data_IF_806105292473
#
_entry.id   IF_806105292473
#
_cell.length_a   1.000
_cell.length_b   1.000
_cell.length_c   1.000
_cell.angle_alpha   90.00
_cell.angle_beta   90.00
_cell.angle_gamma   90.00
#
_symmetry.space_group_name_H-M   'P 1'
#
loop_
_entity.id
_entity.type
_entity.pdbx_description
1 polymer ?
#
# COMPACT_ATOMS: atom_id res chain seq x y z
N UNK A 1 70.50 -23.13 24.22
CA UNK A 1 70.18 -22.79 26.09
C UNK A 1 69.03 -22.00 25.95
N UNK A 2 67.94 -22.72 26.67
CA UNK A 2 66.95 -22.05 26.88
C UNK A 2 66.21 -20.79 26.16
N UNK A 3 64.75 -21.00 26.03
CA UNK A 3 63.20 -21.63 26.66
C UNK A 3 63.04 -20.09 27.36
N UNK A 4 62.18 -19.61 26.88
CA UNK A 4 60.17 -19.26 27.49
C UNK A 4 59.31 -18.62 26.68
N UNK A 5 58.59 -20.03 26.16
CA UNK A 5 57.24 -19.99 26.69
C UNK A 5 56.04 -19.01 27.28
N UNK A 6 55.38 -19.22 26.06
CA UNK A 6 53.83 -19.35 26.04
C UNK A 6 53.44 -18.81 24.95
N UNK A 7 52.20 -19.93 24.28
CA UNK A 7 51.19 -20.74 24.89
C UNK A 7 49.66 -20.80 24.54
N UNK A 8 49.47 -20.59 23.57
CA UNK A 8 48.17 -21.03 22.40
C UNK A 8 48.18 -22.07 21.32
N UNK A 9 47.25 -22.94 21.82
CA UNK A 9 47.11 -23.55 20.83
C UNK A 9 46.14 -23.70 20.26
N UNK A 10 45.57 -23.13 19.60
CA UNK A 10 44.40 -23.00 18.27
C UNK A 10 43.87 -24.25 17.78
N UNK A 11 43.44 -24.88 18.35
CA UNK A 11 42.44 -25.89 17.51
C UNK A 11 42.04 -25.83 15.70
N UNK A 12 42.51 -26.63 15.50
CA UNK A 12 42.14 -26.34 13.82
C UNK A 12 40.31 -27.06 13.67
N UNK A 13 39.50 -25.93 13.96
CA UNK A 13 38.35 -26.56 13.67
C UNK A 13 38.65 -26.22 12.20
N UNK A 14 38.23 -26.75 11.38
CA UNK A 14 37.62 -27.31 10.30
C UNK A 14 36.24 -27.34 10.27
N UNK A 15 36.22 -26.09 9.57
CA UNK A 15 34.27 -25.27 9.15
C UNK A 15 33.92 -25.78 8.11
N UNK A 16 34.67 -27.00 7.35
CA UNK A 16 34.07 -27.21 6.22
C UNK A 16 33.45 -28.70 5.70
N UNK A 17 33.00 -29.06 6.82
CA UNK A 17 32.38 -30.31 6.36
C UNK A 17 31.00 -30.96 7.40
N UNK A 18 31.02 -30.16 8.09
CA UNK A 18 29.59 -30.71 9.36
C UNK A 18 28.22 -30.10 8.49
N UNK A 19 27.99 -28.88 7.74
CA UNK A 19 26.98 -28.43 7.17
C UNK A 19 26.44 -29.02 6.16
N UNK A 20 27.21 -29.60 5.46
CA UNK A 20 26.63 -30.20 3.85
C UNK A 20 26.14 -31.16 3.93
N UNK A 21 26.53 -32.26 4.97
CA UNK A 21 25.19 -33.43 5.02
C UNK A 21 24.06 -33.52 5.75
N UNK A 22 23.47 -32.19 6.40
CA UNK A 22 22.27 -32.16 6.76
C UNK A 22 21.36 -31.66 5.87
N UNK A 23 21.75 -30.92 4.45
CA UNK A 23 20.73 -30.84 3.84
C UNK A 23 20.69 -30.97 2.65
N UNK A 24 20.85 -32.68 2.20
CA UNK A 24 20.50 -33.13 0.87
C UNK A 24 19.78 -34.67 1.12
N UNK A 25 19.16 -34.66 2.39
CA UNK A 25 18.15 -35.79 2.65
C UNK A 25 17.32 -34.94 3.26
N UNK A 26 16.35 -34.72 2.60
CA UNK A 26 15.14 -34.26 3.06
C UNK A 26 13.74 -34.42 2.33
N UNK A 27 12.86 -34.69 1.67
CA UNK A 27 11.69 -34.39 1.32
C UNK A 27 11.02 -34.37 2.04
N UNK A 28 11.06 -32.91 2.39
CA UNK A 28 9.96 -32.21 3.19
C UNK A 28 10.46 -30.37 2.83
N UNK A 29 9.76 -29.99 2.44
CA UNK A 29 9.74 -28.68 2.41
C UNK A 29 9.18 -27.57 3.17
N UNK A 30 10.08 -28.16 4.60
CA UNK A 30 8.94 -27.63 5.89
C UNK A 30 9.56 -26.63 6.51
N UNK A 31 10.68 -25.20 6.45
CA UNK A 31 10.26 -24.19 7.12
C UNK A 31 10.48 -22.95 6.35
N UNK A 32 9.61 -22.76 5.67
CA UNK A 32 9.50 -21.46 5.80
C UNK A 32 10.19 -20.04 6.14
N UNK A 33 10.99 -19.94 5.07
CA UNK A 33 12.35 -18.88 4.91
C UNK A 33 11.93 -17.68 4.73
N UNK A 34 10.65 -17.48 4.52
CA UNK A 34 10.15 -16.11 4.53
C UNK A 34 10.18 -14.89 5.58
N UNK A 35 10.51 -14.00 5.60
CA UNK A 35 10.37 -13.12 6.99
C UNK A 35 8.90 -12.98 7.44
N UNK A 36 8.81 -13.00 8.97
CA UNK A 36 7.82 -12.37 9.94
C UNK A 36 7.07 -11.56 9.18
N UNK A 37 7.71 -9.92 8.87
CA UNK A 37 7.23 -8.87 8.34
C UNK A 37 6.25 -9.04 7.19
N UNK A 38 7.12 -10.14 5.99
CA UNK A 38 5.78 -10.04 5.04
C UNK A 38 5.09 -11.35 5.00
N UNK A 39 5.49 -12.51 6.03
CA UNK A 39 4.37 -13.49 5.93
C UNK A 39 2.94 -12.84 6.82
N UNK A 40 3.09 -11.66 7.93
CA UNK A 40 2.02 -11.55 8.59
C UNK A 40 1.19 -10.26 8.22
N UNK A 41 2.11 -9.16 6.88
CA UNK A 41 1.73 -8.19 6.43
C UNK A 41 1.40 -8.36 4.86
N UNK A 42 0.06 -8.74 4.42
CA UNK A 42 -0.45 -8.64 2.90
C UNK A 42 0.07 -7.57 1.92
N UNK A 43 0.41 -6.40 2.65
CA UNK A 43 0.56 -5.28 1.62
C UNK A 43 2.26 -5.45 1.69
N UNK A 44 3.02 -5.77 2.36
CA UNK A 44 4.06 -5.93 2.90
C UNK A 44 4.80 -7.47 1.75
N UNK A 45 3.35 -8.57 1.65
CA UNK A 45 4.17 -9.37 0.59
C UNK A 45 3.55 -9.46 -0.86
N UNK A 46 2.84 -8.52 -1.20
CA UNK A 46 2.79 -7.80 -2.18
C UNK A 46 3.98 -6.88 -2.72
N UNK A 47 3.94 -6.02 -2.21
CA UNK A 47 5.15 -5.27 -2.34
C UNK A 47 6.24 -5.84 -3.24
N UNK A 48 6.58 -6.70 -1.90
CA UNK A 48 8.33 -8.26 -2.45
C UNK A 48 7.64 -8.59 -3.37
N UNK A 49 6.71 -9.17 -3.69
CA UNK A 49 6.62 -9.59 -4.82
C UNK A 49 6.45 -9.03 -6.03
N UNK A 50 5.67 -7.69 -6.01
CA UNK A 50 6.61 -6.73 -7.05
C UNK A 50 8.02 -6.51 -7.05
N UNK A 51 8.65 -6.51 -6.63
CA UNK A 51 9.86 -6.42 -6.57
C UNK A 51 10.50 -7.46 -7.38
N UNK A 52 10.12 -8.45 -6.79
CA UNK A 52 10.61 -9.84 -7.11
C UNK A 52 10.77 -9.92 -8.81
N UNK A 53 9.29 -9.87 -9.04
CA UNK A 53 9.29 -9.42 -10.64
C UNK A 53 9.74 -8.49 -11.80
N UNK A 54 10.16 -7.66 -10.84
CA UNK A 54 10.76 -6.33 -11.59
C UNK A 54 12.14 -6.32 -10.90
N UNK A 55 13.15 -6.94 -10.48
CA UNK A 55 14.12 -7.23 -10.49
C UNK A 55 15.45 -8.45 -11.75
N UNK A 56 15.79 -7.22 -12.15
CA UNK A 56 16.75 -8.24 -13.10
C UNK A 56 17.70 -9.26 -12.25
N UNK A 57 17.91 -10.19 -12.95
CA UNK A 57 18.40 -11.21 -12.33
C UNK A 57 20.20 -11.23 -12.10
N UNK A 58 20.31 -10.59 -13.18
CA UNK A 58 21.91 -9.95 -13.25
C UNK A 58 22.44 -9.01 -12.11
N UNK A 59 21.94 -8.67 -11.13
CA UNK A 59 21.56 -7.57 -10.29
C UNK A 59 21.64 -8.50 -9.08
N UNK A 60 21.65 -9.75 -8.78
CA UNK A 60 21.20 -10.70 -7.86
C UNK A 60 22.68 -11.20 -7.77
N UNK A 61 23.66 -10.97 -8.49
CA UNK A 61 24.80 -11.88 -7.98
C UNK A 61 25.14 -13.15 -8.11
N UNK A 62 23.88 -13.61 -8.49
CA UNK A 62 23.79 -15.08 -8.53
C UNK A 62 24.91 -15.66 -9.30
N UNK A 63 25.80 -16.66 -8.59
CA UNK A 63 26.78 -17.47 -9.56
C UNK A 63 26.27 -18.55 -10.53
N UNK A 64 25.16 -19.00 -10.40
CA UNK A 64 24.29 -19.73 -11.50
C UNK A 64 23.31 -19.29 -11.61
N UNK A 65 23.38 -18.36 -12.93
CA UNK A 65 22.25 -17.51 -13.43
C UNK A 65 21.36 -18.48 -14.25
N UNK A 66 21.61 -19.41 -15.11
CA UNK A 66 21.03 -20.54 -15.69
C UNK A 66 20.03 -21.35 -14.31
N UNK A 67 20.86 -21.91 -13.59
CA UNK A 67 19.97 -22.44 -12.40
C UNK A 67 18.93 -22.06 -11.51
N UNK A 68 19.17 -20.29 -11.15
CA UNK A 68 18.32 -18.98 -10.85
C UNK A 68 16.97 -19.18 -11.75
N UNK A 69 17.51 -18.97 -12.91
CA UNK A 69 16.58 -18.47 -14.17
C UNK A 69 15.65 -19.73 -14.37
N UNK A 70 16.39 -20.61 -14.28
CA UNK A 70 15.78 -22.35 -14.46
C UNK A 70 14.51 -22.34 -13.33
N UNK A 71 14.89 -22.52 -12.27
CA UNK A 71 14.20 -22.36 -10.88
C UNK A 71 12.44 -21.20 -10.76
N UNK A 72 13.67 -20.12 -11.52
CA UNK A 72 12.23 -18.95 -11.51
C UNK A 72 11.17 -18.35 -12.52
N UNK A 73 11.88 -19.91 -13.53
CA UNK A 73 10.93 -19.73 -14.63
C UNK A 73 9.38 -20.00 -14.56
N UNK A 74 8.64 -18.38 -15.80
CA UNK A 74 7.13 -18.91 -14.76
C UNK A 74 6.89 -17.92 -13.72
N UNK A 75 8.14 -17.91 -12.86
CA UNK A 75 7.35 -16.90 -11.94
C UNK A 75 7.85 -15.45 -11.88
N UNK A 76 9.10 -15.28 -12.74
CA UNK A 76 9.70 -14.28 -13.07
C UNK A 76 9.82 -13.63 -14.44
N UNK A 77 9.56 -12.80 -14.96
CA UNK A 77 10.16 -12.26 -16.21
C UNK A 77 11.77 -12.79 -16.79
N UNK A 78 11.45 -13.62 -17.58
CA UNK A 78 12.80 -14.11 -17.90
C UNK A 78 13.09 -14.24 -19.83
N UNK A 79 13.78 -12.91 -19.95
CA UNK A 79 14.11 -12.75 -21.25
C UNK A 79 12.31 -12.69 -22.05
N UNK A 80 11.94 -12.75 -23.03
CA UNK A 80 10.83 -13.27 -23.86
C UNK A 80 9.90 -13.96 -23.45
N UNK A 81 9.97 -15.00 -22.17
CA UNK A 81 8.85 -15.60 -21.25
C UNK A 81 8.07 -15.15 -20.44
N UNK A 82 6.72 -14.74 -20.67
CA UNK A 82 5.65 -14.66 -19.93
C UNK A 82 5.43 -14.64 -18.58
N UNK A 83 5.35 -13.95 -17.59
CA UNK A 83 5.08 -14.60 -16.35
C UNK A 83 3.85 -15.42 -16.21
N UNK A 84 3.82 -16.89 -15.76
CA UNK A 84 2.79 -17.58 -15.97
C UNK A 84 1.59 -17.48 -14.94
N UNK A 85 1.94 -17.36 -13.97
CA UNK A 85 1.36 -16.79 -12.76
C UNK A 85 1.36 -15.27 -11.96
N UNK A 86 0.07 -14.76 -12.48
CA UNK A 86 -0.05 -13.24 -11.21
C UNK A 86 -0.76 -14.22 -10.35
N UNK A 87 -0.22 -13.82 -8.85
CA UNK A 87 -0.33 -14.58 -7.55
C UNK A 87 -2.14 -13.70 -7.09
N UNK A 88 -3.25 -14.39 -7.03
CA UNK A 88 -4.44 -13.73 -6.76
C UNK A 88 -4.55 -13.75 -5.66
N UNK A 89 -4.07 -14.19 -4.70
CA UNK A 89 -4.04 -13.87 -3.02
C UNK A 89 -3.11 -14.00 -2.18
N UNK A 90 -3.16 -13.56 -1.16
CA UNK A 90 -1.84 -13.53 -0.28
C UNK A 90 -1.33 -15.13 0.31
N UNK A 91 -2.30 -16.03 -0.05
CA UNK A 91 -0.84 -17.64 0.21
C UNK A 91 0.25 -17.92 -1.16
N UNK A 92 -0.90 -17.39 -2.23
CA UNK A 92 0.12 -17.61 -3.33
C UNK A 92 1.08 -17.02 -3.89
N UNK A 93 0.98 -15.22 -3.31
CA UNK A 93 2.46 -14.76 -3.48
C UNK A 93 3.29 -15.17 -1.84
N UNK A 94 3.13 -15.76 -0.90
CA UNK A 94 4.22 -15.89 -0.25
C UNK A 94 4.95 -17.38 -0.80
N UNK A 95 3.69 -18.09 -1.49
CA UNK A 95 4.74 -19.61 -1.79
C UNK A 95 5.63 -19.06 -3.16
N UNK A 96 5.66 -17.98 -3.89
CA UNK A 96 6.27 -17.38 -4.68
C UNK A 96 7.49 -16.80 -3.98
N UNK A 97 7.16 -16.06 -3.27
CA UNK A 97 8.40 -15.34 -2.11
C UNK A 97 8.92 -16.79 -1.72
N UNK A 98 8.53 -17.81 -1.36
CA UNK A 98 9.23 -18.38 -0.58
C UNK A 98 10.13 -19.48 -1.53
N UNK A 99 9.81 -19.89 -2.88
CA UNK A 99 10.64 -20.25 -4.12
C UNK A 99 11.31 -19.52 -4.52
N UNK A 100 11.23 -17.84 -4.74
CA UNK A 100 12.41 -17.17 -4.55
C UNK A 100 13.37 -17.13 -4.06
N UNK A 101 13.10 -16.85 -2.57
CA UNK A 101 14.35 -16.92 -1.67
C UNK A 101 15.09 -18.26 -1.23
N UNK A 102 14.63 -19.59 -1.12
CA UNK A 102 14.61 -20.69 -1.59
C UNK A 102 16.02 -20.81 -2.45
N UNK A 103 15.74 -20.52 -3.96
CA UNK A 103 17.00 -19.57 -4.70
C UNK A 103 17.90 -18.97 -4.51
N UNK A 104 17.90 -17.81 -3.95
CA UNK A 104 18.48 -17.19 -3.58
C UNK A 104 19.42 -18.25 -2.55
N UNK A 105 18.79 -18.89 -1.39
CA UNK A 105 19.63 -19.39 -0.24
C UNK A 105 20.58 -20.44 -1.20
N UNK A 106 20.46 -21.27 -2.08
CA UNK A 106 21.10 -21.95 -2.64
C UNK A 106 22.28 -21.39 -3.29
N UNK A 107 22.34 -19.90 -3.97
CA UNK A 107 23.39 -19.22 -4.40
C UNK A 107 23.75 -18.09 -2.75
N UNK A 108 23.60 -17.86 -1.95
CA UNK A 108 23.93 -17.77 -0.71
C UNK A 108 24.15 -16.13 -0.78
N UNK A 109 22.83 -15.98 -1.35
CA UNK A 109 22.41 -14.16 -1.68
C UNK A 109 21.25 -14.16 -0.80
N UNK A 110 20.26 -15.06 -0.25
CA UNK A 110 19.43 -14.62 0.56
C UNK A 110 19.36 -13.03 1.59
N UNK A 111 20.57 -12.84 2.26
CA UNK A 111 20.52 -12.39 3.43
C UNK A 111 20.68 -11.15 3.10
N UNK A 112 21.73 -10.83 2.09
CA UNK A 112 21.55 -9.21 1.82
C UNK A 112 20.87 -8.80 1.30
N UNK A 113 19.87 -9.56 0.48
CA UNK A 113 18.95 -9.12 -0.34
C UNK A 113 17.70 -8.86 0.41
N UNK A 114 17.50 -9.75 1.44
CA UNK A 114 16.42 -10.33 2.51
C UNK A 114 16.26 -8.45 3.45
N UNK A 115 18.11 -7.96 3.57
CA UNK A 115 18.07 -7.28 4.81
C UNK A 115 17.84 -5.89 3.78
N UNK A 116 17.89 -5.89 2.49
CA UNK A 116 18.10 -4.65 1.94
C UNK A 116 16.50 -4.22 1.66
N UNK A 117 15.67 -5.19 1.41
CA UNK A 117 14.03 -5.21 1.33
C UNK A 117 13.22 -4.73 2.03
N UNK A 118 13.97 -5.27 3.67
CA UNK A 118 13.69 -5.30 4.58
C UNK A 118 13.56 -3.36 5.50
N UNK A 119 14.66 -2.86 5.34
CA UNK A 119 15.07 -1.44 4.96
C UNK A 119 14.41 -0.51 4.02
N UNK A 120 14.35 -1.41 2.59
CA UNK A 120 13.29 -0.73 1.88
C UNK A 120 11.87 -0.72 2.47
N UNK A 121 11.32 -1.12 2.53
CA UNK A 121 9.84 -1.43 2.83
C UNK A 121 9.74 -0.80 4.65
N UNK A 122 10.67 -0.73 5.43
CA UNK A 122 10.60 -0.12 6.81
C UNK A 122 10.73 2.01 6.06
N UNK A 123 11.30 2.13 5.36
CA UNK A 123 11.57 3.90 4.84
C UNK A 123 9.61 3.59 3.75
N UNK A 124 8.92 2.37 3.77
CA UNK A 124 7.68 2.80 2.61
C UNK A 124 6.11 2.68 3.43
N UNK A 125 6.67 1.74 4.61
CA UNK A 125 5.39 1.57 5.08
C UNK A 125 4.81 2.21 6.17
N UNK A 126 5.26 3.40 6.17
CA UNK A 126 4.86 4.47 7.03
C UNK A 126 4.44 5.77 6.40
N UNK A 127 4.88 5.33 4.86
CA UNK A 127 4.04 6.50 3.93
C UNK A 127 2.46 5.61 3.66
N UNK A 128 1.60 7.05 3.92
CA UNK A 128 0.20 6.86 2.78
C UNK A 128 -0.78 5.66 3.22
N UNK A 129 -0.93 5.31 4.36
CA UNK A 129 -1.42 4.56 4.78
C UNK A 129 -3.10 4.44 4.25
N UNK A 130 -3.57 5.59 3.43
CA UNK A 130 -4.68 5.55 2.38
C UNK A 130 -5.84 4.99 3.39
N UNK A 131 -5.68 5.03 4.93
CA UNK A 131 -7.26 5.50 6.34
C UNK A 131 -8.00 6.09 5.27
N UNK A 132 -8.28 6.62 4.59
CA UNK A 132 -9.95 7.32 4.29
C UNK A 132 -10.67 6.13 3.49
N UNK A 133 -9.88 5.29 2.83
CA UNK A 133 -10.47 4.45 2.06
C UNK A 133 -10.47 3.44 2.49
N UNK A 134 -12.05 2.60 3.01
CA UNK A 134 -12.45 1.58 3.39
C UNK A 134 -12.79 0.41 1.97
N UNK A 135 -12.83 -0.59 2.85
CA UNK A 135 -12.56 -2.26 2.01
C UNK A 135 -13.88 -2.41 1.42
N UNK A 136 -14.68 -1.54 0.90
CA UNK A 136 -16.03 -1.76 0.18
C UNK A 136 -15.64 -1.84 -1.18
N UNK A 137 -16.80 -2.26 -2.18
CA UNK A 137 -16.73 -2.35 -3.83
C UNK A 137 -16.57 -0.93 -4.12
N UNK A 138 -17.58 -0.25 -3.97
CA UNK A 138 -17.84 1.28 -4.36
C UNK A 138 -16.69 1.94 -4.50
N UNK A 139 -16.01 2.31 -3.41
CA UNK A 139 -15.47 3.14 -2.95
C UNK A 139 -13.42 2.64 -3.58
N UNK A 140 -13.54 1.29 -3.54
CA UNK A 140 -12.39 0.46 -4.30
C UNK A 140 -12.32 0.69 -5.85
N UNK A 141 -13.76 0.38 -6.48
CA UNK A 141 -13.70 1.16 -7.93
C UNK A 141 -13.41 1.91 -7.86
N UNK A 142 -14.13 3.10 -7.65
CA UNK A 142 -14.35 4.88 -7.89
C UNK A 142 -12.45 4.78 -7.74
N UNK A 143 -11.89 3.70 -6.48
CA UNK A 143 -10.46 4.54 -6.26
C UNK A 143 -9.21 3.91 -7.46
N UNK A 144 -10.20 2.66 -7.97
CA UNK A 144 -8.85 2.35 -9.30
C UNK A 144 -9.35 2.49 -10.18
N UNK A 145 -10.56 3.23 -10.57
CA UNK A 145 -10.82 3.99 -11.69
C UNK A 145 -10.39 5.26 -12.27
N UNK A 146 -9.97 6.31 -10.74
CA UNK A 146 -8.97 7.55 -10.54
C UNK A 146 -7.74 6.91 -11.04
N UNK A 147 -6.83 5.83 -10.65
CA UNK A 147 -5.56 5.58 -10.74
C UNK A 147 -5.72 4.92 -12.42
N UNK A 148 -6.63 4.15 -12.89
CA UNK A 148 -6.37 4.02 -13.90
C UNK A 148 -6.23 4.84 -15.23
N UNK A 149 -7.31 5.81 -14.70
CA UNK A 149 -7.34 7.18 -15.88
C UNK A 149 -6.10 8.41 -15.55
N UNK A 150 -4.91 8.23 -14.87
CA UNK A 150 -3.62 9.04 -14.64
C UNK A 150 -2.68 8.53 -14.53
N UNK A 151 -2.71 7.21 -14.08
CA UNK A 151 -1.62 6.45 -14.39
C UNK A 151 -1.47 5.19 -15.41
N UNK A 152 -0.18 5.24 -16.19
CA UNK A 152 -0.40 4.65 -17.95
C UNK A 152 -0.97 2.72 -17.31
N UNK A 153 -1.30 2.35 -17.79
CA UNK A 153 -1.08 0.47 -17.96
C UNK A 153 -0.06 -0.28 -17.86
N UNK A 154 0.90 0.60 -18.87
CA UNK A 154 2.25 -0.50 -18.41
C UNK A 154 2.93 -0.74 -17.03
N UNK A 155 2.49 0.61 -16.14
CA UNK A 155 2.83 0.25 -14.81
C UNK A 155 1.72 -0.46 -13.74
N UNK A 156 0.31 -0.76 -14.39
CA UNK A 156 -1.04 -1.32 -13.56
C UNK A 156 -0.94 -3.06 -14.07
N UNK A 157 -0.01 -3.59 -15.17
CA UNK A 157 -0.61 -4.74 -15.81
C UNK A 157 -0.31 -6.08 -14.61
N UNK A 158 0.88 -5.33 -13.58
CA UNK A 158 1.02 -6.25 -12.47
C UNK A 158 -0.07 -6.27 -11.35
N UNK A 159 -0.40 -5.20 -11.21
CA UNK A 159 -1.58 -5.34 -9.87
C UNK A 159 -3.03 -6.01 -9.84
N UNK A 160 -3.41 -6.46 -11.66
CA UNK A 160 -4.71 -6.98 -11.80
C UNK A 160 -5.43 -7.72 -10.22
N UNK A 161 -6.60 -7.05 -9.50
CA UNK A 161 -6.80 -7.51 -8.52
C UNK A 161 -7.90 -8.10 -9.11
N UNK A 162 -8.47 -9.70 -8.85
CA UNK A 162 -9.25 -10.31 -8.83
C UNK A 162 -10.52 -10.26 -7.61
N UNK A 163 -10.44 -9.68 -6.48
CA UNK A 163 -11.23 -9.34 -5.43
C UNK A 163 -10.82 -8.15 -5.07
N UNK A 164 -12.38 -7.32 -4.39
CA UNK A 164 -12.26 -6.53 -3.39
C UNK A 164 -10.62 -6.06 -2.47
N UNK A 165 -10.56 -7.34 -1.67
CA UNK A 165 -9.14 -7.56 -0.61
C UNK A 165 -8.08 -6.98 -1.85
N UNK A 166 -8.05 -8.36 -2.61
CA UNK A 166 -6.55 -7.50 -3.58
C UNK A 166 -6.80 -6.46 -4.00
N UNK A 167 -7.73 -5.54 -4.65
CA UNK A 167 -8.11 -4.44 -5.07
C UNK A 167 -7.37 -3.29 -4.19
N UNK A 168 -8.05 -3.52 -2.50
CA UNK A 168 -7.65 -2.39 -1.48
C UNK A 168 -6.17 -2.42 -1.73
N UNK A 169 -5.41 -3.66 -1.37
CA UNK A 169 -4.01 -4.00 -1.04
C UNK A 169 -3.19 -3.36 -2.11
N UNK A 170 -3.23 -3.49 -3.38
CA UNK A 170 -2.77 -3.10 -5.13
C UNK A 170 -3.12 -1.42 -4.43
N UNK A 171 -4.17 -0.95 -4.50
CA UNK A 171 -3.93 0.54 -4.19
C UNK A 171 -3.23 1.28 -3.10
N UNK A 172 -3.20 0.40 -2.18
CA UNK A 172 -2.26 1.18 -0.75
C UNK A 172 -0.98 0.83 -1.47
N UNK A 173 -0.56 -0.60 -2.13
CA UNK A 173 0.98 -0.70 -2.51
C UNK A 173 1.16 0.24 -3.54
N UNK A 174 0.13 0.45 -4.17
CA UNK A 174 0.76 1.54 -5.31
C UNK A 174 0.61 2.73 -4.57
N UNK A 175 -0.23 3.32 -3.96
CA UNK A 175 -0.19 4.69 -3.49
C UNK A 175 1.45 4.78 -2.18
N UNK A 176 1.78 3.30 -1.75
CA UNK A 176 3.01 3.83 -1.16
C UNK A 176 4.19 3.99 -1.77
N UNK A 177 4.03 3.49 -3.23
CA UNK A 177 5.41 3.39 -4.09
C UNK A 177 5.30 4.58 -5.12
N UNK A 178 4.39 5.23 -5.08
CA UNK A 178 3.90 7.04 -6.06
C UNK A 178 5.29 7.70 -5.22
N UNK A 179 5.65 7.88 -4.66
CA UNK A 179 6.46 8.80 -3.86
C UNK A 179 8.12 9.05 -4.68
N UNK A 180 8.85 9.24 -5.35
CA UNK A 180 9.73 9.45 -5.78
C UNK A 180 10.99 10.01 -4.75
N UNK A 181 10.86 10.62 -3.88
CA UNK A 181 11.99 11.16 -3.11
C UNK A 181 12.93 10.78 -2.92
N UNK A 182 12.58 9.50 -1.80
CA UNK A 182 13.83 8.28 -1.06
C UNK A 182 13.51 6.81 -0.73
N UNK A 183 13.67 6.36 -1.77
CA UNK A 183 13.94 4.62 -1.75
C UNK A 183 15.33 4.00 -2.09
N UNK A 184 16.17 3.64 -1.23
CA UNK A 184 16.93 2.74 -0.69
C UNK A 184 17.55 2.21 -1.43
N UNK A 185 18.40 2.22 -1.93
CA UNK A 185 19.08 1.84 -3.89
C UNK A 185 19.84 0.20 -3.38
N UNK A 186 18.74 -0.36 -4.26
CA UNK A 186 20.09 -1.60 -5.31
C UNK A 186 20.58 -0.85 -6.51
N UNK A 187 18.64 -0.62 -7.10
CA UNK A 187 18.83 -0.18 -8.22
C UNK A 187 18.44 0.94 -8.55
N UNK A 188 18.53 1.86 -9.77
CA UNK A 188 18.19 3.40 -10.23
C UNK A 188 16.60 2.99 -10.66
N UNK A 189 15.61 3.68 -9.41
CA UNK A 189 14.18 3.05 -9.46
C UNK A 189 13.77 4.04 -10.54
N UNK A 190 14.18 4.34 -11.68
CA UNK A 190 13.96 4.62 -12.84
C UNK A 190 12.49 4.24 -13.51
N UNK A 191 12.52 2.63 -13.36
CA UNK A 191 11.29 1.83 -13.97
C UNK A 191 10.37 2.02 -13.05
N UNK A 192 9.96 2.02 -11.64
CA UNK A 192 9.41 2.24 -10.92
C UNK A 192 8.59 3.98 -10.23
N UNK A 193 9.87 4.38 -10.51
CA UNK A 193 9.78 5.79 -10.17
C UNK A 193 8.77 7.03 -11.07
N UNK A 194 7.51 6.80 -10.25
CA UNK A 194 6.66 7.70 -11.26
C UNK A 194 6.83 9.02 -10.73
N UNK A 195 7.68 10.17 -11.50
CA UNK A 195 8.22 11.48 -11.61
C UNK A 195 6.80 12.29 -11.34
N UNK A 196 5.89 11.57 -12.46
CA UNK A 196 4.52 12.35 -12.62
C UNK A 196 3.78 12.49 -11.10
N UNK A 197 3.79 11.19 -10.39
CA UNK A 197 3.08 11.41 -9.33
C UNK A 197 3.58 12.43 -8.01
N UNK A 198 4.75 12.84 -8.07
CA UNK A 198 4.84 13.58 -6.94
C UNK A 198 4.97 15.06 -7.48
N UNK A 199 5.29 15.21 -8.97
CA UNK A 199 5.15 16.39 -9.22
C UNK A 199 3.54 17.21 -9.20
N UNK A 200 3.11 16.43 -9.16
CA UNK A 200 1.19 16.43 -9.31
C UNK A 200 0.71 16.49 -7.71
N UNK A 201 1.43 15.94 -6.63
CA UNK A 201 0.36 15.68 -6.18
C UNK A 201 -0.87 15.03 -5.43
N UNK A 202 -0.07 13.95 -6.46
CA UNK A 202 -1.07 12.70 -7.00
C UNK A 202 -2.23 12.36 -5.64
N UNK A 203 -1.47 11.57 -4.32
CA UNK A 203 -1.80 11.40 -3.29
C UNK A 203 -3.21 12.54 -2.71
N UNK A 204 -2.60 14.14 -2.24
CA UNK A 204 -3.69 14.82 -1.99
C UNK A 204 -4.91 15.11 -3.05
N UNK A 205 -4.35 15.21 -4.32
CA UNK A 205 -5.08 15.32 -5.82
C UNK A 205 -6.58 13.91 -5.37
N UNK A 206 -6.28 12.83 -5.81
CA UNK A 206 -7.19 12.00 -5.45
C UNK A 206 -8.06 11.82 -3.97
N UNK A 207 -7.02 11.61 -2.72
CA UNK A 207 -7.87 12.14 -1.59
C UNK A 207 -8.70 13.13 -1.37
N UNK A 208 -8.33 14.39 -1.97
CA UNK A 208 -9.69 15.42 -2.08
C UNK A 208 -10.66 15.28 -2.76
N UNK A 209 -10.45 14.52 -4.09
CA UNK A 209 -11.79 14.01 -5.22
C UNK A 209 -12.17 12.96 -4.24
N UNK A 210 -11.61 12.37 -4.01
CA UNK A 210 -12.46 11.30 -2.55
C UNK A 210 -13.33 11.75 -1.94
N UNK A 211 -12.95 12.71 -1.27
CA UNK A 211 -13.63 13.58 0.00
C UNK A 211 -15.21 14.04 -0.66
N UNK A 212 -14.55 15.00 -1.84
CA UNK A 212 -15.71 15.59 -2.68
C UNK A 212 -16.69 14.15 -3.21
N UNK A 213 -16.38 12.98 -3.48
CA UNK A 213 -17.43 11.82 -3.73
C UNK A 213 -17.80 11.44 -2.66
N UNK A 214 -17.51 11.24 -1.62
CA UNK A 214 -17.92 10.18 -0.43
C UNK A 214 -18.19 11.01 0.85
N UNK A 215 -17.56 11.99 0.70
CA UNK A 215 -17.46 12.77 2.12
C UNK A 215 -18.60 14.26 2.22
N UNK A 216 -18.09 14.77 0.65
CA UNK A 216 -18.62 16.09 0.84
C UNK A 216 -20.27 15.51 0.00
N UNK A 217 -20.66 14.82 -0.26
CA UNK A 217 -21.86 14.28 -0.67
C UNK A 217 -22.73 13.82 0.15
N UNK A 218 -22.18 14.12 1.59
CA UNK A 218 -23.12 14.23 2.61
C UNK A 218 -23.19 15.92 3.14
N UNK A 219 -22.73 16.72 2.16
CA UNK A 219 -23.08 17.82 2.29
C UNK A 219 -24.86 17.74 2.51
N UNK A 220 -24.98 18.33 3.65
CA UNK A 220 -26.03 19.31 4.44
C UNK A 220 -26.72 19.62 3.24
N UNK A 221 -28.16 19.29 3.41
CA UNK A 221 -29.00 19.48 2.13
C UNK A 221 -29.82 21.50 1.95
N UNK A 222 -28.55 21.55 3.31
CA UNK A 222 -28.90 22.84 3.95
C UNK A 222 -28.20 23.66 2.08
N UNK A 223 -29.02 24.66 1.89
CA UNK A 223 -28.61 25.99 1.20
C UNK A 223 -28.77 27.21 2.23
N UNK A 224 -27.65 28.02 1.74
CA UNK A 224 -27.11 29.00 2.03
C UNK A 224 -27.99 30.28 1.54
N UNK A 225 -28.85 30.81 2.75
CA UNK A 225 -29.47 31.78 2.45
C UNK A 225 -28.81 33.27 2.90
N UNK A 226 -27.69 33.83 2.21
CA UNK A 226 -27.99 35.47 2.52
C UNK A 226 -29.04 36.61 2.13
N UNK A 227 -29.54 36.94 3.35
CA UNK A 227 -30.43 38.20 3.15
C UNK A 227 -30.07 39.63 4.35
N UNK A 228 -29.85 40.62 3.71
CA UNK A 228 -29.85 41.86 4.85
C UNK A 228 -31.40 42.26 5.68
N UNK A 229 -31.48 41.86 6.71
CA UNK A 229 -32.98 41.93 7.92
C UNK A 229 -32.30 43.69 8.02
N UNK A 230 -33.22 44.27 8.82
CA UNK A 230 -33.91 44.83 9.70
C UNK A 230 -32.60 45.03 10.71
N UNK A 231 -31.96 45.86 11.74
CA UNK A 231 -31.86 45.85 12.94
C UNK A 231 -32.34 45.44 14.50
N UNK A 232 -33.41 45.64 14.15
CA UNK A 232 -34.34 45.13 15.10
C UNK A 232 -35.15 43.83 14.97
N UNK A 233 -34.81 43.69 14.11
CA UNK A 233 -35.28 41.78 13.48
C UNK A 233 -34.00 41.19 13.79
N UNK A 234 -32.84 41.60 13.49
CA UNK A 234 -31.87 40.62 14.00
C UNK A 234 -31.69 40.47 15.70
N UNK A 235 -31.67 41.86 16.35
CA UNK A 235 -32.03 41.69 17.80
C UNK A 235 -32.74 40.85 18.24
N UNK A 236 -33.96 41.04 17.61
CA UNK A 236 -35.02 39.93 17.99
C UNK A 236 -34.79 38.37 17.85
N UNK A 237 -34.02 38.26 16.10
CA UNK A 237 -33.54 37.15 16.56
C UNK A 237 -32.54 35.95 17.72
N UNK A 238 -31.60 36.94 17.86
CA UNK A 238 -30.65 36.93 19.00
C UNK A 238 -31.23 37.02 20.17
N UNK A 239 -32.37 37.46 20.75
CA UNK A 239 -32.90 37.29 22.12
C UNK A 239 -33.91 35.87 21.62
N UNK A 240 -34.35 35.33 20.74
CA UNK A 240 -34.96 33.98 20.80
C UNK A 240 -34.06 32.64 20.60
N UNK A 241 -32.57 33.40 19.83
CA UNK A 241 -31.74 31.88 19.74
C UNK A 241 -30.77 31.68 21.37
N UNK A 242 -30.89 32.80 22.31
CA UNK A 242 -30.42 32.67 23.78
C UNK A 242 -31.79 32.45 24.29
N UNK A 243 -32.73 32.54 24.46
CA UNK A 243 -34.17 31.89 24.92
C UNK A 243 -34.62 30.60 24.46
N UNK A 244 -34.30 30.11 23.82
CA UNK A 244 -34.16 28.79 23.86
C UNK A 244 -32.99 27.99 23.27
N UNK A 245 -31.93 28.64 23.90
CA UNK A 245 -30.59 27.48 23.87
C UNK A 245 -30.10 26.58 22.54
N UNK A 246 -30.66 27.49 20.98
CA UNK A 246 -30.17 27.25 20.06
C UNK A 246 -29.61 28.15 18.94
N UNK A 247 -29.45 27.45 17.85
CA UNK A 247 -28.77 28.30 16.98
C UNK A 247 -29.93 29.26 16.06
N UNK A 248 -29.49 30.35 15.30
CA UNK A 248 -30.35 31.51 14.76
C UNK A 248 -30.67 30.34 12.92
N UNK A 249 -29.96 29.42 12.36
CA UNK A 249 -30.07 28.95 12.02
C UNK A 249 -31.98 27.57 12.06
N UNK A 250 -31.79 27.03 13.26
CA UNK A 250 -32.68 26.45 13.97
C UNK A 250 -34.15 27.70 14.37
N UNK A 251 -34.10 28.83 14.92
CA UNK A 251 -35.08 29.70 15.17
C UNK A 251 -35.76 29.94 13.44
N UNK A 252 -34.88 30.08 12.44
CA UNK A 252 -35.41 30.54 11.63
C UNK A 252 -36.59 29.43 11.03
N UNK A 253 -35.77 28.05 11.03
CA UNK A 253 -37.13 26.98 10.27
C UNK A 253 -37.30 26.79 10.87
N UNK A 254 -37.49 27.03 12.39
CA UNK A 254 -38.78 26.52 13.45
C UNK A 254 -39.85 27.85 12.38
N UNK A 255 -39.59 29.15 12.64
CA UNK A 255 -40.28 30.20 12.24
C UNK A 255 -40.94 29.98 10.61
N UNK A 256 -40.04 29.38 9.93
CA UNK A 256 -40.84 29.36 8.32
C UNK A 256 -41.48 28.20 8.51
N UNK A 257 -41.52 27.08 9.10
CA UNK A 257 -42.10 25.87 9.35
C UNK A 257 -43.48 26.05 9.40
N UNK A 258 -43.27 26.69 10.73
CA UNK A 258 -44.40 26.94 11.17
C UNK A 258 -45.66 27.88 10.99
N UNK A 259 -45.27 28.96 10.37
CA UNK A 259 -45.78 30.24 9.16
C UNK A 259 -45.70 29.50 8.10
N UNK A 260 -45.82 28.60 7.71
CA UNK A 260 -46.36 27.84 6.16
C UNK A 260 -47.38 27.02 6.72
N UNK A 261 -47.37 26.24 8.10
CA UNK A 261 -48.80 25.80 8.68
C UNK A 261 -49.83 26.73 8.71
N UNK A 262 -49.63 27.56 9.03
CA UNK A 262 -50.67 28.38 9.39
C UNK A 262 -51.09 28.99 8.02
N UNK A 263 -50.22 29.45 7.15
CA UNK A 263 -50.97 29.86 5.48
C UNK A 263 -51.47 28.82 4.96
N UNK A 264 -51.42 27.35 5.39
CA UNK A 264 -51.94 26.06 5.12
C UNK A 264 -53.10 25.74 4.98
N UNK A 265 -53.86 25.74 6.58
CA UNK A 265 -54.65 26.11 7.20
C UNK A 265 -55.98 27.10 6.86
N UNK A 266 -55.57 28.35 6.57
CA UNK A 266 -56.21 29.78 6.57
C UNK A 266 -56.31 29.03 4.55
N UNK A 267 -56.00 28.65 4.18
CA UNK A 267 -56.17 28.23 2.36
C UNK A 267 -57.43 26.76 2.04
N UNK A 268 -57.56 26.64 3.43
CA UNK A 268 -58.84 25.25 3.47
C UNK A 268 -59.79 25.59 3.76
N UNK A 269 -60.02 27.14 3.89
CA UNK A 269 -61.75 27.28 4.29
C UNK A 269 -62.33 27.90 3.62
#
# INVERSE_FOLDING_TARGET
MKQYEDGYNVNGYSWENETIGYLLHDKQLTDNHIPEWVKKNEIAAFWFWLVIINTDPKLLGVRNELGFNTAMMGLIPAGSIPITTIPSDHEMRLDVISKWINALIRDNQSDWFISTMHQNWLQIEKRNEAKWLKKNTEQLEWAWKYINARIPHTYLSWFYPVSDNERYIAIVVLLKILFPADTPYLQQPKVLHYGVAAKEKFFDKMHNAFRKQFTDGKKDKRVQINVKISSDAKRTLDRLTRELKTTQQAVLEHLIQNHRLVIQNHRLD
#
